data_IF_397977421320
#
_entry.id   IF_397977421320
#
_cell.length_a   1.000
_cell.length_b   1.000
_cell.length_c   1.000
_cell.angle_alpha   90.00
_cell.angle_beta   90.00
_cell.angle_gamma   90.00
#
_symmetry.space_group_name_H-M   'P 1'
#
loop_
_entity.id
_entity.type
_entity.pdbx_description
1 polymer ?
#
# COMPACT_ATOMS: atom_id res chain seq x y z
N UNK A 1 4.17 4.43 11.05
CA UNK A 1 4.02 5.08 9.94
C UNK A 1 2.45 4.51 9.24
N UNK A 2 1.92 4.70 8.79
CA UNK A 2 0.48 4.53 8.62
C UNK A 2 0.19 4.63 6.80
N UNK A 3 -0.48 3.45 6.31
CA UNK A 3 -0.54 3.77 4.61
C UNK A 3 -2.04 3.87 5.04
N UNK A 4 -2.79 4.54 3.51
CA UNK A 4 -4.11 4.97 3.36
C UNK A 4 -4.17 2.86 2.34
N UNK A 5 -5.40 2.59 2.56
CA UNK A 5 -5.40 1.44 1.86
C UNK A 5 -7.15 0.96 1.26
N UNK A 6 -7.39 0.77 -0.07
CA UNK A 6 -8.82 0.81 -0.51
C UNK A 6 -8.80 -0.59 -0.78
N UNK A 7 -10.43 -1.05 -0.18
CA UNK A 7 -10.85 -2.06 -0.32
C UNK A 7 -11.36 -2.38 -1.63
N UNK A 8 -10.65 -3.27 -2.54
CA UNK A 8 -11.47 -3.43 -3.97
C UNK A 8 -12.84 -3.78 -3.66
N UNK A 9 -13.30 -4.33 -3.06
CA UNK A 9 -14.88 -4.81 -3.38
C UNK A 9 -15.67 -4.27 -2.81
N UNK A 10 -15.48 -3.47 -1.63
CA UNK A 10 -15.98 -1.74 -1.00
C UNK A 10 -15.93 -0.98 -1.64
N UNK A 11 -14.93 -0.33 -2.36
CA UNK A 11 -14.44 0.40 -2.80
C UNK A 11 -14.72 1.78 -1.27
N UNK A 12 -13.79 1.01 -0.24
CA UNK A 12 -13.89 2.24 1.02
C UNK A 12 -12.39 2.53 1.39
N UNK A 13 -12.08 3.33 1.67
CA UNK A 13 -10.64 3.57 2.59
C UNK A 13 -10.65 3.23 3.47
N UNK A 14 -9.08 3.00 4.10
CA UNK A 14 -8.99 2.51 5.42
C UNK A 14 -7.79 3.31 5.82
N UNK A 15 -7.07 3.40 6.92
CA UNK A 15 -5.62 3.49 7.56
C UNK A 15 -5.36 2.33 8.49
N UNK A 16 -4.26 2.31 7.94
CA UNK A 16 -3.72 0.99 8.44
C UNK A 16 -2.05 0.78 9.31
N UNK A 17 -1.48 0.73 10.37
CA UNK A 17 -0.37 0.66 10.41
C UNK A 17 0.39 -0.57 10.13
N UNK A 18 -0.85 -1.64 10.63
CA UNK A 18 -0.47 -3.13 10.77
C UNK A 18 -0.56 -3.78 9.44
N UNK A 19 0.74 -3.75 8.73
CA UNK A 19 1.00 -3.83 7.46
C UNK A 19 2.35 -4.58 7.28
N UNK A 20 3.10 -5.96 6.76
CA UNK A 20 3.89 -6.00 6.38
C UNK A 20 4.45 -5.51 4.84
N UNK A 21 5.72 -5.12 4.84
CA UNK A 21 6.83 -4.74 3.54
C UNK A 21 7.07 -6.44 2.86
N UNK A 22 6.86 -6.87 1.64
CA UNK A 22 7.12 -8.31 1.14
C UNK A 22 7.61 -7.33 -0.62
N UNK A 23 8.27 -8.49 -0.99
CA UNK A 23 9.13 -8.54 -2.59
C UNK A 23 9.80 -7.34 -2.27
N UNK A 24 10.02 -6.81 -1.59
CA UNK A 24 11.08 -5.49 -1.57
C UNK A 24 12.14 -5.51 -2.81
N UNK A 25 12.38 -4.90 -3.87
CA UNK A 25 13.20 -4.75 -4.61
C UNK A 25 14.06 -3.66 -4.31
N UNK A 26 13.41 -2.55 -3.60
CA UNK A 26 14.40 -1.40 -3.45
C UNK A 26 13.22 -0.42 -4.48
N UNK A 27 14.32 0.83 -4.81
CA UNK A 27 13.80 2.19 -5.34
C UNK A 27 14.16 1.69 -7.04
N UNK A 28 13.29 1.43 -7.88
CA UNK A 28 12.99 1.57 -9.15
C UNK A 28 12.70 3.05 -9.63
N UNK A 29 12.85 2.64 -11.21
CA UNK A 29 12.75 4.29 -11.97
C UNK A 29 11.74 4.39 -12.89
N UNK A 30 10.02 4.41 -12.87
CA UNK A 30 9.35 4.39 -14.00
C UNK A 30 10.06 5.45 -15.91
N UNK A 31 9.29 4.80 -16.45
CA UNK A 31 9.20 5.74 -17.52
C UNK A 31 9.43 7.05 -17.96
N UNK A 32 8.89 7.53 -16.88
CA UNK A 32 8.91 8.96 -16.87
C UNK A 32 10.25 9.50 -15.84
N UNK A 33 10.68 8.75 -15.87
CA UNK A 33 11.64 9.07 -14.78
C UNK A 33 11.70 9.04 -12.94
N UNK A 34 10.55 8.88 -12.74
CA UNK A 34 10.12 9.21 -11.30
C UNK A 34 10.61 7.77 -10.36
N UNK A 35 10.75 8.29 -9.16
CA UNK A 35 11.68 7.00 -8.14
C UNK A 35 10.32 6.47 -7.43
N UNK A 36 10.03 5.69 -7.24
CA UNK A 36 9.21 4.74 -6.67
C UNK A 36 9.82 3.72 -5.63
N UNK A 37 9.41 3.24 -4.81
CA UNK A 37 9.52 2.09 -4.00
C UNK A 37 8.87 0.59 -4.45
N UNK A 38 9.85 0.12 -5.55
CA UNK A 38 9.49 -1.16 -5.94
C UNK A 38 9.20 -2.64 -5.30
N UNK A 39 7.76 -2.29 -4.31
CA UNK A 39 7.65 -4.08 -2.97
C UNK A 39 6.38 -3.81 -3.00
N UNK A 40 5.93 -4.87 -2.42
CA UNK A 40 4.60 -5.73 -1.99
C UNK A 40 4.34 -4.93 -0.74
N UNK A 41 3.17 -4.61 -0.56
CA UNK A 41 2.65 -4.61 1.11
C UNK A 41 1.09 -5.46 1.38
N UNK A 42 1.77 -6.47 2.44
CA UNK A 42 0.36 -7.22 2.47
C UNK A 42 -0.22 -6.51 3.96
N UNK A 43 -1.30 -6.58 4.39
CA UNK A 43 -1.75 -6.47 5.31
C UNK A 43 -1.39 -7.76 6.49
N UNK A 44 -1.44 -7.32 7.91
CA UNK A 44 -1.25 -8.13 9.14
C UNK A 44 -2.23 -8.62 9.42
N UNK A 45 -3.65 -8.16 9.28
CA UNK A 45 -4.92 -8.49 9.39
C UNK A 45 -5.94 -8.19 8.14
N UNK A 46 -7.09 -8.88 8.51
CA UNK A 46 -8.05 -9.03 7.42
C UNK A 46 -8.24 -7.28 7.22
N UNK A 47 -8.62 -7.40 5.92
CA UNK A 47 -9.67 -5.79 5.47
C UNK A 47 -10.70 -5.49 6.30
N UNK A 48 -11.38 -4.47 7.33
CA UNK A 48 -11.71 -4.62 8.49
C UNK A 48 -13.62 -4.44 7.50
N UNK A 49 -13.62 -4.35 6.08
CA UNK A 49 -15.05 -4.27 5.20
C UNK A 49 -15.14 -5.54 4.26
N UNK A 50 -14.44 -6.44 4.37
CA UNK A 50 -14.49 -7.63 3.62
C UNK A 50 -13.98 -9.26 4.19
N UNK A 51 -13.13 -8.51 5.12
CA UNK A 51 -12.92 -9.66 6.23
C UNK A 51 -11.50 -10.40 5.11
N UNK A 52 -11.24 -10.21 4.45
CA UNK A 52 -9.64 -10.79 3.54
C UNK A 52 -8.27 -9.61 3.64
N UNK A 53 -7.58 -10.70 3.78
CA UNK A 53 -6.26 -9.82 3.44
C UNK A 53 -5.86 -9.65 2.40
N UNK A 54 -5.81 -8.26 1.57
CA UNK A 54 -5.40 -7.45 0.54
C UNK A 54 -3.42 -7.30 0.13
N UNK A 55 -3.42 -7.49 -0.64
CA UNK A 55 -1.44 -7.33 -1.05
C UNK A 55 -2.12 -6.11 -2.10
N UNK A 56 -1.11 -4.87 -1.94
CA UNK A 56 -0.59 -4.06 -2.62
C UNK A 56 0.01 -3.73 -2.89
N UNK A 57 0.73 -3.02 -4.27
CA UNK A 57 1.90 -2.52 -4.35
C UNK A 57 2.14 -1.09 -4.21
N UNK A 58 3.63 -1.37 -3.44
CA UNK A 58 4.14 0.40 -2.33
C UNK A 58 3.82 1.46 -3.27
N UNK A 59 3.93 1.66 -4.53
CA UNK A 59 3.56 2.44 -5.35
C UNK A 59 2.40 3.00 -5.84
N UNK A 60 1.10 2.07 -5.01
CA UNK A 60 -0.27 2.45 -5.46
C UNK A 60 -0.84 3.02 -4.21
N UNK A 61 -0.22 2.80 -2.91
CA UNK A 61 -0.28 3.20 -1.37
C UNK A 61 -0.22 4.61 -1.41
N UNK A 62 -1.15 5.37 -0.84
CA UNK A 62 -0.72 7.13 -0.59
C UNK A 62 -0.17 7.03 1.15
N UNK A 63 0.64 8.12 1.72
CA UNK A 63 0.95 8.06 2.67
C UNK A 63 -0.02 9.49 2.98
N UNK A 64 -0.96 9.66 4.24
CA UNK A 64 -1.81 10.54 4.95
C UNK A 64 -0.57 11.61 4.90
N UNK A 65 0.68 11.61 5.37
CA UNK A 65 1.29 12.49 5.62
C UNK A 65 2.04 13.33 4.50
N UNK A 66 2.20 12.36 3.36
CA UNK A 66 3.05 13.39 1.97
C UNK A 66 1.94 14.25 2.13
N UNK A 67 2.57 15.19 1.32
CA UNK A 67 2.77 17.08 1.31
C UNK A 67 2.74 17.30 -0.35
N UNK A 68 3.17 16.29 -0.57
CA UNK A 68 2.76 16.67 -2.79
C UNK A 68 1.64 17.45 -3.09
#
# INVERSE_FOLDING_TARGET
>A
MKFIFVCPEKQKVFESALFEIIDNKGIAIDMKGNKFLDANVALSKPCPFCGEKHVYHASELSCPFESS
#
